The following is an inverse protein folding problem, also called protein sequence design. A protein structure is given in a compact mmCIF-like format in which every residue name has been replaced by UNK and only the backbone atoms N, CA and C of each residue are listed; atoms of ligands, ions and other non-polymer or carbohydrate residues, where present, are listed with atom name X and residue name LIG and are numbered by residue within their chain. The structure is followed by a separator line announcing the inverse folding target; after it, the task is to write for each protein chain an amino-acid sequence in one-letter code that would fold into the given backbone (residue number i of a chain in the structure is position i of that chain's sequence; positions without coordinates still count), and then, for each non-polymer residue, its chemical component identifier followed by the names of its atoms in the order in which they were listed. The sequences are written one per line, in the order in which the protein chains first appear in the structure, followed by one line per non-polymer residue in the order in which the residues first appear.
data_IF_584952776725
#
_entry.id   IF_584952776725
#
_cell.length_a   1.000
_cell.length_b   1.000
_cell.length_c   1.000
_cell.angle_alpha   90.00
_cell.angle_beta   90.00
_cell.angle_gamma   90.00
#
_symmetry.space_group_name_H-M   'P 1'
#
loop_
_entity.id
_entity.type
_entity.pdbx_description
1 polymer ?
#
# COMPACT_ATOMS: atom_id res chain seq x y z
N UNK A 1 -24.58 16.97 -18.37
CA UNK A 1 -23.07 17.14 -19.00
C UNK A 1 -22.30 16.59 -18.57
N UNK A 2 -21.38 15.83 -19.03
CA UNK A 2 -20.49 14.74 -18.07
C UNK A 2 -19.27 15.69 -17.90
N UNK A 3 -19.12 16.03 -16.87
CA UNK A 3 -17.62 16.51 -16.32
C UNK A 3 -16.45 14.95 -16.21
N UNK A 4 -15.65 14.79 -17.49
CA UNK A 4 -14.68 14.23 -17.48
C UNK A 4 -13.80 13.62 -15.96
N UNK A 5 -13.16 12.56 -15.96
CA UNK A 5 -12.68 12.62 -14.70
C UNK A 5 -11.06 13.25 -14.65
N UNK A 6 -10.84 13.81 -13.57
CA UNK A 6 -9.35 15.08 -13.69
C UNK A 6 -7.79 13.91 -13.64
N UNK A 7 -7.79 13.66 -14.83
CA UNK A 7 -6.33 12.98 -14.88
C UNK A 7 -5.96 13.70 -16.83
N UNK A 8 -7.18 14.67 -17.15
CA UNK A 8 -6.82 15.31 -18.62
C UNK A 8 -6.58 17.00 -18.11
N UNK A 9 -5.13 17.36 -18.17
CA UNK A 9 -5.50 18.75 -18.33
C UNK A 9 -5.07 19.15 -19.68
N UNK A 10 -6.04 19.24 -20.80
CA UNK A 10 -6.12 20.38 -21.86
C UNK A 10 -7.04 21.13 -21.83
N UNK A 11 -6.30 22.10 -20.66
CA UNK A 11 -7.42 23.12 -20.61
C UNK A 11 -6.95 24.24 -22.14
N UNK A 12 -8.73 24.07 -22.74
CA UNK A 12 -8.87 25.23 -23.56
C UNK A 12 -9.96 25.81 -22.77
N UNK A 13 -9.40 27.09 -22.77
CA UNK A 13 -9.85 28.57 -22.60
C UNK A 13 -11.43 28.41 -22.49
N UNK A 14 -12.71 28.69 -22.15
CA UNK A 14 -13.51 29.16 -22.21
C UNK A 14 -13.79 30.79 -21.28
N UNK A 15 -13.43 31.58 -22.04
CA UNK A 15 -13.59 32.75 -21.38
C UNK A 15 -15.60 33.19 -20.99
N UNK A 16 -16.40 33.22 -20.47
CA UNK A 16 -17.62 33.82 -19.92
C UNK A 16 -18.19 35.02 -18.64
N UNK A 17 -17.81 35.62 -18.53
CA UNK A 17 -17.87 37.31 -17.64
C UNK A 17 -19.00 36.90 -17.30
N UNK A 18 -19.81 37.23 -15.46
CA UNK A 18 -20.59 37.63 -15.70
C UNK A 18 -20.54 38.28 -13.91
N UNK A 19 -20.02 39.33 -13.55
CA UNK A 19 -20.42 40.76 -12.50
C UNK A 19 -19.94 40.73 -11.02
N UNK A 20 -19.77 41.37 -10.96
CA UNK A 20 -18.85 42.36 -9.53
C UNK A 20 -20.38 42.17 -8.04
N UNK A 21 -20.01 41.12 -6.79
CA UNK A 21 -20.55 42.03 -6.07
C UNK A 21 -18.88 41.95 -4.93
N UNK A 22 -18.99 43.37 -4.53
CA UNK A 22 -18.10 43.84 -3.34
C UNK A 22 -18.24 43.38 -2.03
N UNK A 23 -17.80 42.75 -0.80
CA UNK A 23 -18.21 42.58 0.67
C UNK A 23 -16.60 42.83 0.98
N UNK A 24 -16.40 44.01 1.26
CA UNK A 24 -15.10 43.81 2.54
C UNK A 24 -15.18 43.25 3.47
N UNK A 25 -14.28 42.44 3.88
CA UNK A 25 -14.16 41.98 5.17
C UNK A 25 -13.15 41.70 5.29
N UNK A 26 -12.63 42.46 6.79
CA UNK A 26 -11.42 42.95 7.58
C UNK A 26 -10.51 41.64 7.80
N UNK A 27 -8.96 41.87 7.59
CA UNK A 27 -7.75 41.06 7.68
C UNK A 27 -7.83 40.62 8.97
N UNK A 28 -7.73 39.93 9.46
CA UNK A 28 -7.40 39.07 11.01
C UNK A 28 -6.09 38.32 10.46
N UNK A 29 -5.01 39.25 10.27
CA UNK A 29 -3.60 38.50 10.37
C UNK A 29 -3.64 37.71 10.94
N UNK A 30 -3.91 36.15 11.92
CA UNK A 30 -3.51 35.74 12.54
C UNK A 30 -2.32 35.12 12.29
N UNK A 31 -1.45 35.46 12.59
CA UNK A 31 0.43 34.91 12.72
C UNK A 31 0.39 33.80 13.66
N UNK A 32 -0.16 32.70 12.94
CA UNK A 32 0.22 31.22 13.87
C UNK A 32 1.19 30.99 13.34
N UNK A 33 2.43 31.31 13.65
CA UNK A 33 3.53 29.97 13.66
C UNK A 33 2.93 28.75 13.68
N UNK A 34 2.76 27.75 12.90
CA UNK A 34 1.99 26.39 12.91
C UNK A 34 3.49 25.37 13.29
N UNK A 35 3.96 25.14 14.36
CA UNK A 35 4.57 24.24 14.42
C UNK A 35 4.60 22.93 13.44
N UNK A 36 5.30 23.00 12.61
CA UNK A 36 5.18 21.85 11.70
C UNK A 36 5.24 20.49 12.56
N UNK A 37 4.06 19.69 13.12
CA UNK A 37 3.98 18.44 13.39
C UNK A 37 4.58 17.36 12.40
N UNK A 38 5.41 17.19 13.37
CA UNK A 38 6.53 15.66 12.97
C UNK A 38 6.67 14.17 13.69
N UNK A 39 6.93 13.64 13.41
CA UNK A 39 7.08 12.59 14.21
C UNK A 39 7.59 11.09 13.56
N UNK A 40 8.81 11.36 13.65
CA UNK A 40 9.66 10.14 12.82
C UNK A 40 9.30 7.92 13.50
N UNK A 41 9.45 7.54 12.85
CA UNK A 41 9.72 6.11 13.20
C UNK A 41 10.48 5.43 12.23
N UNK A 42 11.16 4.84 13.13
CA UNK A 42 12.20 3.60 12.22
C UNK A 42 11.28 3.07 11.24
N UNK A 43 11.66 2.56 10.18
CA UNK A 43 11.11 1.68 9.00
C UNK A 43 11.95 0.10 8.70
N UNK A 44 11.41 -0.80 8.94
CA UNK A 44 12.02 -2.18 8.62
C UNK A 44 11.43 -2.78 7.58
N UNK A 45 12.39 -2.93 6.87
CA UNK A 45 12.10 -4.25 5.72
C UNK A 45 12.01 -5.30 6.01
N UNK A 46 10.96 -6.32 6.40
CA UNK A 46 10.81 -7.58 6.73
C UNK A 46 10.67 -8.64 5.76
N UNK A 47 11.60 -9.50 5.63
CA UNK A 47 11.63 -10.78 4.71
C UNK A 47 9.89 -11.60 5.26
N UNK A 48 8.91 -11.97 4.81
CA UNK A 48 8.43 -12.75 4.79
C UNK A 48 8.82 -14.44 4.73
N UNK A 49 9.54 -15.45 5.40
CA UNK A 49 9.94 -16.45 4.90
C UNK A 49 8.76 -17.51 4.77
N UNK A 50 9.04 -17.99 3.93
CA UNK A 50 7.83 -19.20 3.31
C UNK A 50 7.62 -20.34 4.27
N UNK A 51 8.08 -20.42 5.30
CA UNK A 51 8.24 -21.78 6.03
C UNK A 51 6.89 -21.28 7.13
N UNK A 52 5.64 -21.51 6.72
CA UNK A 52 4.09 -21.57 7.34
C UNK A 52 3.78 -22.49 6.12
N UNK A 53 3.55 -23.91 6.32
CA UNK A 53 2.73 -24.84 5.91
C UNK A 53 1.58 -24.31 6.89
N UNK A 54 0.94 -24.00 6.23
CA UNK A 54 -0.93 -23.74 7.08
C UNK A 54 -1.53 -24.91 6.85
N UNK A 55 -1.12 -25.84 7.86
CA UNK A 55 -2.04 -26.82 8.10
C UNK A 55 -3.19 -25.91 8.62
N UNK A 56 -4.41 -26.05 7.43
CA UNK A 56 -5.76 -26.02 8.22
C UNK A 56 -6.24 -26.92 8.50
N UNK A 57 -6.37 -26.68 9.55
CA UNK A 57 -6.74 -27.74 10.41
C UNK A 57 -8.67 -27.55 10.24
N UNK A 58 -9.16 -28.70 9.47
CA UNK A 58 -10.51 -28.24 9.17
C UNK A 58 -11.18 -29.02 10.47
N UNK A 59 -11.73 -28.26 10.80
CA UNK A 59 -13.04 -28.26 12.23
C UNK A 59 -14.18 -28.38 11.08
N UNK A 60 -14.41 -30.12 11.27
CA UNK A 60 -15.99 -30.51 10.61
C UNK A 60 -16.43 -29.94 11.46
N UNK A 61 -17.73 -28.86 10.90
CA UNK A 61 -19.64 -28.92 11.51
C UNK A 61 -20.07 -29.66 10.96
N UNK A 62 -20.44 -31.18 11.73
CA UNK A 62 -21.29 -32.07 11.75
C UNK A 62 -22.88 -31.78 11.40
N UNK A 63 -23.12 -31.87 9.73
CA UNK A 63 -24.39 -32.03 9.97
C UNK A 63 -24.56 -33.06 9.15
N UNK A 64 -25.48 -34.10 9.40
CA UNK A 64 -25.57 -34.97 9.07
C UNK A 64 -26.75 -34.88 7.49
N UNK A 65 -27.26 -36.08 6.81
CA UNK A 65 -27.47 -35.79 5.17
C UNK A 65 -28.81 -35.08 4.71
N UNK A 66 -28.85 -34.97 3.33
CA UNK A 66 -29.72 -35.00 2.67
C UNK A 66 -30.04 -34.01 1.36
N UNK A 67 -28.93 -33.51 0.48
CA UNK A 67 -28.90 -33.27 -0.90
C UNK A 67 -27.91 -33.35 -1.38
N UNK A 68 -27.42 -34.28 -2.14
CA UNK A 68 -26.25 -34.49 -2.93
C UNK A 68 -26.28 -33.26 -4.67
N UNK A 69 -25.84 -31.74 -3.90
CA UNK A 69 -25.54 -30.81 -5.10
C UNK A 69 -24.04 -30.99 -5.42
N UNK A 70 -23.35 -30.80 -6.68
CA UNK A 70 -22.14 -30.58 -6.86
C UNK A 70 -21.39 -29.27 -6.42
N UNK A 71 -21.11 -29.63 -5.27
CA UNK A 71 -20.35 -28.18 -5.26
C UNK A 71 -18.73 -28.40 -5.83
N UNK A 72 -18.24 -27.52 -6.62
CA UNK A 72 -17.40 -27.08 -7.43
C UNK A 72 -17.01 -26.39 -6.19
N UNK A 73 -15.92 -26.80 -5.42
CA UNK A 73 -14.55 -26.10 -4.82
C UNK A 73 -14.33 -25.27 -5.41
N UNK A 74 -14.25 -23.93 -5.44
CA UNK A 74 -13.46 -23.31 -6.41
C UNK A 74 -12.07 -22.53 -5.78
N UNK A 75 -11.43 -23.32 -6.36
CA UNK A 75 -9.68 -23.37 -5.40
C UNK A 75 -9.41 -21.60 -5.53
N UNK A 76 -9.84 -20.82 -4.95
CA UNK A 76 -9.12 -19.74 -4.98
C UNK A 76 -7.73 -19.16 -4.56
N UNK A 77 -6.87 -19.92 -4.41
CA UNK A 77 -5.41 -20.11 -3.94
C UNK A 77 -4.84 -19.19 -4.50
N UNK A 78 -4.64 -17.94 -4.44
CA UNK A 78 -3.27 -16.99 -5.32
C UNK A 78 -2.12 -17.89 -4.75
N UNK A 79 -1.42 -17.84 -5.43
CA UNK A 79 0.23 -18.85 -4.97
C UNK A 79 0.70 -17.37 -4.94
N UNK A 80 0.43 -16.20 -4.63
CA UNK A 80 1.20 -15.14 -4.38
C UNK A 80 1.31 -15.61 -2.58
N UNK A 81 2.57 -14.87 -1.95
CA UNK A 81 3.18 -14.99 -1.05
C UNK A 81 4.08 -13.74 -0.87
N UNK A 82 4.06 -12.41 0.13
CA UNK A 82 4.81 -11.85 -0.19
C UNK A 82 6.31 -12.36 0.52
N UNK A 83 7.50 -11.60 -0.10
CA UNK A 83 9.01 -12.10 0.44
C UNK A 83 9.11 -10.61 1.12
N UNK A 84 8.58 -10.02 1.00
CA UNK A 84 9.18 -8.40 2.32
C UNK A 84 7.96 -7.31 2.34
N UNK A 85 7.55 -7.21 3.47
CA UNK A 85 7.00 -6.29 4.22
C UNK A 85 7.34 -5.66 4.68
N UNK A 86 7.10 -3.93 4.99
CA UNK A 86 7.40 -3.14 5.83
C UNK A 86 7.11 -2.88 6.94
N UNK A 87 7.90 -2.71 8.22
CA UNK A 87 7.33 -2.80 9.30
C UNK A 87 6.96 -1.65 10.04
N UNK A 88 6.23 -0.87 10.70
CA UNK A 88 6.48 0.10 11.42
C UNK A 88 5.63 -0.75 13.20
N UNK A 89 6.81 0.46 13.80
CA UNK A 89 6.19 0.09 15.48
C UNK A 89 5.51 1.15 15.93
N UNK A 90 4.38 1.35 16.14
CA UNK A 90 3.39 2.31 16.84
C UNK A 90 3.12 2.05 18.58
N UNK A 91 2.88 2.93 18.99
CA UNK A 91 2.49 2.68 20.61
C UNK A 91 0.90 2.75 20.33
N UNK A 92 0.28 1.91 20.90
CA UNK A 92 -1.41 2.18 20.94
C UNK A 92 -1.90 1.87 22.33
N UNK A 93 -2.91 2.66 22.84
CA UNK A 93 -3.60 2.20 24.11
C UNK A 93 -3.06 3.28 25.44
N UNK A 94 -3.14 3.03 26.69
CA UNK A 94 -3.13 3.88 27.60
C UNK A 94 -3.34 2.97 29.07
N UNK A 95 -1.48 2.79 29.08
CA UNK A 95 -0.65 2.65 28.94
C UNK A 95 -0.09 2.08 27.72
N UNK A 96 0.55 2.51 26.68
CA UNK A 96 0.91 2.57 25.26
C UNK A 96 1.60 0.81 25.43
N UNK A 97 0.78 0.44 24.60
CA UNK A 97 1.22 -0.87 24.02
C UNK A 97 1.74 -1.02 22.44
N UNK A 98 3.39 -1.42 22.46
CA UNK A 98 3.72 -1.42 21.21
C UNK A 98 3.66 -2.52 19.92
N UNK A 99 3.25 -1.81 19.01
CA UNK A 99 2.45 -3.21 17.76
C UNK A 99 2.97 -2.80 16.43
N UNK A 100 3.94 -3.62 15.95
CA UNK A 100 4.41 -3.51 14.87
C UNK A 100 3.26 -4.08 13.74
N UNK A 101 3.10 -2.67 12.97
CA UNK A 101 2.10 -3.09 11.93
C UNK A 101 3.18 -2.74 10.05
N UNK A 102 2.48 -3.03 9.32
CA UNK A 102 2.63 -2.74 8.29
C UNK A 102 2.62 -1.90 7.55
N UNK A 103 2.83 -1.12 6.90
CA UNK A 103 2.75 -0.05 6.62
C UNK A 103 1.87 -0.29 4.71
N UNK A 104 0.73 -0.18 4.76
CA UNK A 104 -0.23 -0.19 3.95
C UNK A 104 -1.17 0.54 3.32
N UNK A 105 -0.62 1.40 2.28
CA UNK A 105 -1.14 2.57 0.98
C UNK A 105 -2.24 2.35 0.44
N UNK A 106 -2.38 0.56 -0.17
CA UNK A 106 -3.37 0.15 -0.64
C UNK A 106 -4.90 -0.18 0.01
N UNK A 107 -4.63 -0.37 1.56
CA UNK A 107 -6.14 -0.64 2.45
C UNK A 107 -5.97 0.93 2.81
N UNK A 108 -7.34 0.48 3.54
CA UNK A 108 -8.44 1.48 4.40
C UNK A 108 -8.28 0.96 5.85
N UNK A 109 -8.47 -0.03 6.57
CA UNK A 109 -8.88 -0.56 7.81
C UNK A 109 -7.25 -1.22 8.56
N UNK A 110 -7.34 0.16 9.18
CA UNK A 110 -6.03 -0.78 10.27
C UNK A 110 -6.39 -1.46 11.04
N UNK A 111 -5.89 -2.85 11.50
CA UNK A 111 -5.87 -3.78 12.29
C UNK A 111 -5.00 -4.27 13.04
N UNK A 112 -5.02 -5.02 14.13
CA UNK A 112 -3.98 -5.73 15.06
C UNK A 112 -4.29 -6.79 15.72
N UNK A 113 -3.29 -7.54 16.19
CA UNK A 113 -3.53 -8.77 17.03
C UNK A 113 -4.04 -8.13 18.51
N UNK A 114 -5.69 -9.04 18.34
CA UNK A 114 -5.89 -8.86 20.07
C UNK A 114 -6.15 -10.21 20.62
N UNK A 115 -5.27 -10.42 21.88
CA UNK A 115 -5.52 -11.41 22.53
C UNK A 115 -5.59 -10.68 23.80
N UNK A 116 -6.78 -11.48 24.81
CA UNK A 116 -6.58 -11.36 26.67
C UNK A 116 -5.63 -12.30 27.02
N UNK A 117 -4.52 -11.78 27.57
CA UNK A 117 -3.51 -12.99 28.55
C UNK A 117 -4.35 -14.49 28.50
N UNK A 118 -3.64 -15.48 27.18
CA UNK A 118 -3.53 -16.57 27.22
C UNK A 118 -2.20 -17.08 28.50
N UNK A 119 -2.87 -18.46 28.91
CA UNK A 119 -1.38 -18.75 29.96
C UNK A 119 -0.44 -19.59 29.06
N UNK A 120 -0.69 -19.35 28.02
CA UNK A 120 0.90 -19.47 26.85
C UNK A 120 1.07 -18.18 26.58
N UNK A 121 2.59 -18.12 26.24
CA UNK A 121 3.06 -16.92 25.63
C UNK A 121 2.48 -16.61 24.48
N UNK A 122 1.79 -15.52 24.09
CA UNK A 122 1.13 -14.77 23.29
C UNK A 122 2.05 -14.59 22.15
N UNK A 123 1.84 -14.50 21.32
CA UNK A 123 3.31 -13.71 19.85
C UNK A 123 3.33 -12.81 20.34
N UNK A 124 4.69 -12.54 20.18
CA UNK A 124 5.14 -11.55 21.03
C UNK A 124 5.04 -10.02 20.77
N UNK A 125 3.94 -9.51 20.23
CA UNK A 125 3.08 -8.77 19.15
C UNK A 125 1.59 -8.55 18.91
N UNK A 126 1.09 -9.02 20.31
CA UNK A 126 -0.11 -9.06 20.21
C UNK A 126 -0.93 -7.40 21.23
N UNK A 127 -1.55 -6.83 21.08
CA UNK A 127 -2.41 -6.17 21.97
C UNK A 127 -3.44 -6.65 23.08
N UNK A 128 -3.33 -6.32 24.51
CA UNK A 128 -4.13 -6.93 25.86
C UNK A 128 -4.96 -5.54 25.50
N UNK A 129 -6.06 -5.74 25.32
CA UNK A 129 -7.31 -4.96 25.49
C UNK A 129 -8.46 -4.68 27.06
N UNK A 130 -7.16 -5.87 28.13
CA UNK A 130 -7.64 -5.45 29.22
C UNK A 130 -6.72 -4.54 29.46
N UNK A 131 -5.37 -4.18 29.39
CA UNK A 131 -4.45 -3.44 29.82
C UNK A 131 -4.09 -1.99 29.35
N UNK A 132 -5.60 -1.69 28.46
CA UNK A 132 -5.72 -0.30 28.00
C UNK A 132 -6.74 0.44 28.40
N UNK A 133 -7.11 1.10 29.81
CA UNK A 133 -7.77 2.03 29.99
C UNK A 133 -8.79 2.84 28.78
N UNK A 134 -8.14 3.22 27.52
CA UNK A 134 -8.88 3.47 26.65
C UNK A 134 -9.54 3.05 25.46
N UNK A 135 -9.50 1.59 25.31
CA UNK A 135 -10.34 0.78 24.73
C UNK A 135 -11.42 0.64 25.11
N UNK A 136 -12.25 0.75 23.71
CA UNK A 136 -13.45 0.15 23.96
C UNK A 136 -14.04 -0.65 22.72
N UNK A 137 -15.38 -1.02 22.77
CA UNK A 137 -15.83 -2.06 22.08
C UNK A 137 -16.58 -1.21 21.11
N UNK A 138 -16.28 -1.42 19.70
CA UNK A 138 -17.77 -1.02 18.90
C UNK A 138 -18.86 -1.91 18.83
N UNK A 139 -20.02 -1.48 19.37
CA UNK A 139 -21.30 -2.33 19.32
C UNK A 139 -22.11 -1.96 17.80
N UNK A 140 -22.67 -3.12 17.64
CA UNK A 140 -23.14 -3.84 16.24
C UNK A 140 -24.03 -2.26 16.34
N UNK A 141 -24.65 -1.75 17.10
CA UNK A 141 -25.62 -0.73 16.38
C UNK A 141 -24.63 0.76 15.85
N UNK A 142 -23.89 0.85 15.83
CA UNK A 142 -22.68 1.75 15.62
C UNK A 142 -23.28 1.73 13.95
N UNK A 143 -23.05 3.00 13.41
CA UNK A 143 -23.28 3.22 11.62
C UNK A 143 -22.07 2.39 11.12
N UNK A 144 -20.73 2.91 11.19
CA UNK A 144 -19.74 2.12 10.55
C UNK A 144 -20.08 0.36 10.39
N UNK A 145 -21.27 0.20 11.48
CA UNK A 145 -21.03 -1.65 11.32
C UNK A 145 -22.20 -1.62 10.38
N UNK A 146 -22.90 -1.02 9.41
CA UNK A 146 -23.65 -1.16 8.33
C UNK A 146 -22.62 -0.88 7.17
N UNK A 147 -23.11 -1.74 7.08
CA UNK A 147 -22.25 -2.20 5.10
C UNK A 147 -21.98 -0.69 4.16
N UNK A 148 -21.07 -0.29 4.24
CA UNK A 148 -21.57 0.71 3.17
C UNK A 148 -20.18 0.20 2.20
N UNK A 149 -20.22 0.03 0.74
CA UNK A 149 -19.14 0.06 -0.59
C UNK A 149 -18.80 1.49 -0.41
N UNK A 150 -17.05 1.70 -0.60
CA UNK A 150 -16.34 0.48 -0.52
C UNK A 150 -15.69 0.56 0.72
N UNK A 151 -15.91 0.93 2.01
CA UNK A 151 -15.89 0.90 3.25
C UNK A 151 -15.13 -0.61 3.62
N UNK A 152 -15.48 -2.07 3.32
CA UNK A 152 -15.40 -3.35 3.07
C UNK A 152 -15.43 -4.06 2.11
N UNK A 153 -15.02 -4.31 1.56
CA UNK A 153 -14.78 -5.83 0.08
C UNK A 153 -16.16 -6.72 1.22
N UNK A 154 -16.04 -7.32 1.86
CA UNK A 154 -17.40 -7.88 2.84
C UNK A 154 -17.67 -7.03 3.56
N UNK A 155 -19.10 -7.34 3.94
CA UNK A 155 -20.02 -6.44 4.58
C UNK A 155 -19.80 -7.05 5.69
N UNK A 156 -19.84 -5.84 7.02
CA UNK A 156 -19.38 -5.81 8.41
C UNK A 156 -20.77 -7.24 8.97
N UNK A 157 -20.94 -7.62 10.07
CA UNK A 157 -21.87 -8.14 10.42
C UNK A 157 -22.00 -8.05 12.12
N UNK A 158 -23.08 -8.28 12.60
CA UNK A 158 -23.11 -8.96 13.83
C UNK A 158 -22.70 -10.25 14.43
N UNK A 159 -21.61 -10.06 15.40
CA UNK A 159 -21.47 -11.26 16.08
C UNK A 159 -22.72 -11.55 17.26
N UNK A 160 -22.50 -12.97 17.68
CA UNK A 160 -23.37 -13.00 19.16
C UNK A 160 -23.42 -12.62 19.98
N UNK A 161 -22.20 -11.64 20.22
CA UNK A 161 -22.03 -10.69 21.70
C UNK A 161 -22.47 -9.42 21.18
N UNK A 162 -23.20 -9.26 20.01
CA UNK A 162 -23.52 -7.65 19.23
C UNK A 162 -22.59 -6.71 19.14
N UNK A 163 -20.92 -7.41 18.73
CA UNK A 163 -20.41 -6.87 18.10
C UNK A 163 -20.01 -6.51 16.52
N UNK A 164 -19.48 -5.65 16.26
CA UNK A 164 -19.11 -5.41 15.19
C UNK A 164 -18.25 -6.09 14.36
N UNK A 165 -18.67 -7.55 14.11
CA UNK A 165 -17.69 -7.98 13.57
C UNK A 165 -17.32 -7.67 11.84
N UNK A 166 -16.02 -7.64 11.36
CA UNK A 166 -15.41 -7.44 10.21
C UNK A 166 -14.51 -9.12 9.94
N UNK A 167 -14.30 -9.09 8.05
CA UNK A 167 -13.50 -9.92 7.68
C UNK A 167 -13.01 -9.09 6.65
N UNK A 168 -11.52 -9.11 6.86
CA UNK A 168 -10.55 -8.45 5.43
C UNK A 168 -9.81 -9.64 4.89
N UNK A 169 -9.99 -9.25 3.62
CA UNK A 169 -9.00 -10.14 3.01
C UNK A 169 -8.32 -9.30 1.96
N UNK A 170 -6.82 -9.34 1.68
CA UNK A 170 -5.89 -9.00 0.77
C UNK A 170 -5.42 -9.63 -0.56
N UNK A 171 -5.82 -9.15 -1.61
CA UNK A 171 -4.63 -9.83 -2.77
C UNK A 171 -3.49 -10.20 -2.69
N UNK A 172 -2.44 -10.49 -1.36
CA UNK A 172 -1.66 -11.67 -1.37
C UNK A 172 -2.43 -12.46 -0.62
N UNK A 173 -3.77 -12.87 -0.29
CA UNK A 173 -4.25 -14.09 0.41
C UNK A 173 -4.25 -13.85 1.83
N UNK A 174 -3.20 -12.38 2.49
CA UNK A 174 -3.66 -12.82 3.88
C UNK A 174 -4.96 -12.24 3.76
N UNK A 175 -5.62 -12.53 5.73
CA UNK A 175 -6.64 -12.85 5.62
C UNK A 175 -6.45 -12.22 7.72
N UNK A 176 -7.78 -11.09 7.97
CA UNK A 176 -7.62 -11.02 9.11
C UNK A 176 -9.32 -10.80 9.55
N UNK A 177 -9.62 -11.45 10.81
CA UNK A 177 -11.23 -11.58 11.14
C UNK A 177 -10.85 -11.06 12.90
N UNK A 178 -12.35 -10.22 13.01
CA UNK A 178 -12.38 -10.26 14.22
C UNK A 178 -13.38 -9.13 14.45
N UNK A 179 -13.38 -8.27 15.11
CA UNK A 179 -14.43 -7.14 15.80
C UNK A 179 -13.55 -5.98 15.80
N UNK A 180 -14.47 -4.96 15.10
CA UNK A 180 -14.21 -3.86 15.41
C UNK A 180 -14.45 -2.84 16.61
N UNK A 181 -13.21 -2.53 16.95
CA UNK A 181 -13.26 -1.41 18.12
C UNK A 181 -12.57 -0.12 18.23
N UNK A 182 -12.51 0.57 19.35
CA UNK A 182 -11.67 1.81 19.04
C UNK A 182 -11.05 1.79 20.45
N UNK A 183 -9.57 2.52 19.91
CA UNK A 183 -8.59 2.42 20.44
C UNK A 183 -7.78 3.61 20.25
N UNK A 184 -6.91 4.42 21.06
CA UNK A 184 -6.30 5.45 20.37
C UNK A 184 -4.31 5.35 20.11
N UNK A 185 -3.77 5.60 19.39
CA UNK A 185 -2.31 5.92 19.04
C UNK A 185 -1.64 6.64 19.94
N UNK A 186 -0.97 6.59 21.01
CA UNK A 186 -0.19 7.08 22.04
C UNK A 186 0.98 7.56 22.34
N UNK A 187 0.81 8.61 21.44
CA UNK A 187 3.03 8.83 20.90
C UNK A 187 3.56 9.70 21.68
N UNK A 188 2.59 9.80 22.99
CA UNK A 188 3.76 10.72 24.11
C UNK A 188 2.89 11.10 25.18
N UNK A 189 3.12 11.50 26.35
CA UNK A 189 1.91 12.28 27.38
C UNK A 189 0.76 13.07 26.76
N UNK A 190 1.70 14.23 25.75
CA UNK A 190 0.85 15.27 25.38
C UNK A 190 0.35 15.00 24.56
N UNK A 191 0.50 14.18 23.08
CA UNK A 191 0.35 14.10 22.03
C UNK A 191 -0.26 12.58 21.99
N UNK A 192 -1.53 12.39 21.07
CA UNK A 192 -2.21 10.89 20.67
C UNK A 192 -3.12 11.06 19.93
N UNK A 193 -3.48 10.28 19.02
CA UNK A 193 -4.95 10.50 17.96
C UNK A 193 -5.98 11.02 19.09
N UNK A 194 -7.33 11.16 18.40
CA UNK A 194 -8.48 10.54 18.80
C UNK A 194 -8.33 8.84 18.67
N UNK A 195 -9.65 8.52 19.47
CA UNK A 195 -9.81 7.01 19.46
C UNK A 195 -10.43 6.92 17.68
N UNK A 196 -9.34 5.89 17.45
CA UNK A 196 -9.90 5.48 16.08
C UNK A 196 -10.40 4.32 15.87
N UNK A 197 -11.10 3.82 14.84
CA UNK A 197 -11.76 2.64 14.45
C UNK A 197 -10.81 1.86 14.25
N UNK A 198 -10.54 0.77 14.55
CA UNK A 198 -9.32 -0.38 14.35
C UNK A 198 -9.85 -1.72 14.37
N UNK A 199 -9.54 -2.52 13.34
CA UNK A 199 -9.76 -3.93 13.13
C UNK A 199 -9.15 -4.56 14.75
N UNK A 200 -9.86 -5.52 15.39
CA UNK A 200 -9.17 -6.31 16.61
C UNK A 200 -9.43 -7.61 16.42
N UNK A 201 -8.28 -8.20 15.40
CA UNK A 201 -7.62 -9.15 14.79
C UNK A 201 -7.90 -10.64 15.44
N UNK A 202 -9.01 -12.26 16.07
CA UNK A 202 -8.34 -12.61 16.48
C UNK A 202 -7.86 -14.24 16.11
N UNK A 203 -8.38 -13.84 14.56
CA UNK A 203 -7.82 -15.12 13.77
C UNK A 203 -7.67 -14.25 12.49
N UNK A 204 -6.05 -14.57 11.87
CA UNK A 204 -5.22 -13.61 10.59
C UNK A 204 -4.29 -15.18 10.15
N UNK A 205 -4.11 -14.62 8.87
CA UNK A 205 -2.72 -15.36 8.66
C UNK A 205 -1.36 -14.40 8.80
N UNK A 206 -1.48 -13.59 9.59
CA UNK A 206 -0.40 -12.54 9.63
C UNK A 206 -0.08 -12.43 11.06
N UNK A 207 1.07 -12.85 11.89
CA UNK A 207 1.05 -12.29 13.22
C UNK A 207 1.38 -11.05 13.40
N UNK A 208 1.43 -9.91 12.52
CA UNK A 208 1.45 -8.59 13.14
C UNK A 208 0.47 -7.90 12.43
N UNK A 209 -0.53 -6.87 12.83
CA UNK A 209 -1.31 -5.72 12.12
C UNK A 209 -1.07 -5.23 10.89
N UNK A 210 -2.03 -4.52 10.26
CA UNK A 210 -1.91 -3.55 9.04
C UNK A 210 -2.05 -2.09 9.26
N UNK A 211 -1.30 -1.36 9.34
CA UNK A 211 -1.34 0.31 9.11
C UNK A 211 -2.19 0.39 7.63
N UNK A 212 -3.08 0.88 7.50
CA UNK A 212 -4.39 0.97 6.44
C UNK A 212 -4.04 2.50 6.18
N UNK A 213 -3.20 2.80 5.07
CA UNK A 213 -3.16 4.47 4.83
C UNK A 213 -3.18 5.07 3.32
N UNK A 214 -4.75 3.76 3.35
CA UNK A 214 -5.12 4.79 1.69
C UNK A 214 -6.04 5.75 2.20
N UNK A 215 -6.68 6.79 1.13
CA UNK A 215 -7.66 8.00 1.34
C UNK A 215 -9.19 7.58 1.81
N UNK A 216 -9.34 6.22 2.29
CA UNK A 216 -10.65 6.04 2.83
C UNK A 216 -10.78 6.40 3.73
N UNK A 217 -12.61 6.60 4.56
CA UNK A 217 -12.68 7.08 5.78
C UNK A 217 -12.04 6.41 6.95
N UNK A 218 -11.75 4.88 7.02
CA UNK A 218 -11.37 4.12 7.89
C UNK A 218 -9.87 4.19 8.15
N UNK A 219 -8.84 5.04 7.08
CA UNK A 219 -7.57 5.00 7.52
C UNK A 219 -6.98 5.42 8.28
N UNK A 220 -5.83 5.18 8.64
CA UNK A 220 -5.33 6.07 9.94
C UNK A 220 -5.36 7.41 9.68
N UNK A 221 -4.80 7.79 7.96
CA UNK A 221 -4.89 8.87 7.78
C UNK A 221 -5.68 10.11 7.87
N UNK A 222 -7.37 9.47 7.50
CA UNK A 222 -8.44 10.02 7.40
C UNK A 222 -9.18 10.24 9.39
N UNK A 223 -8.52 9.27 9.75
CA UNK A 223 -9.32 9.36 11.28
C UNK A 223 -8.49 9.92 12.32
N UNK A 224 -7.21 9.98 11.91
CA UNK A 224 -6.15 10.89 12.38
C UNK A 224 -5.92 12.36 12.49
N UNK A 225 -6.69 12.24 11.14
CA UNK A 225 -6.44 14.17 10.48
C UNK A 225 -4.96 14.83 9.95
N UNK A 226 -3.84 13.51 9.71
CA UNK A 226 -2.96 13.93 9.39
C UNK A 226 -3.08 14.49 8.10
N UNK A 227 -1.98 15.77 7.76
CA UNK A 227 -2.07 16.17 6.50
C UNK A 227 -1.32 15.50 5.66
N UNK A 228 -0.30 15.41 5.59
CA UNK A 228 0.90 14.47 4.95
C UNK A 228 1.31 13.12 5.91
N UNK A 229 2.29 12.50 5.00
CA UNK A 229 2.94 11.36 5.77
C UNK A 229 4.14 10.86 4.45
N UNK A 230 5.41 10.56 4.52
CA UNK A 230 6.15 9.93 3.92
C UNK A 230 7.36 8.74 4.71
N UNK A 231 7.71 7.73 3.42
CA UNK A 231 8.74 6.82 4.16
C UNK A 231 10.01 6.83 3.25
N UNK A 232 10.95 6.34 3.50
CA UNK A 232 11.75 5.75 2.71
C UNK A 232 12.61 4.60 2.92
N UNK A 233 12.30 3.67 2.13
CA UNK A 233 12.64 2.23 2.37
C UNK A 233 13.99 1.85 1.51
N UNK A 234 14.78 1.44 2.92
CA UNK A 234 16.82 0.65 2.40
C UNK A 234 16.55 0.25 1.42
N UNK A 235 17.88 0.00 0.89
CA UNK A 235 18.10 -1.04 -0.53
C UNK A 235 18.31 -2.20 0.63
N UNK A 236 17.86 -3.93 0.39
CA UNK A 236 18.32 -4.97 0.92
C UNK A 236 19.41 -5.00 1.04
N UNK A 237 20.39 -5.32 2.43
CA UNK A 237 21.63 -5.65 2.27
C UNK A 237 21.64 -7.02 2.26
N UNK A 238 22.47 -7.50 1.78
CA UNK A 238 22.99 -9.27 1.63
C UNK A 238 23.51 -9.42 2.95
N UNK A 239 24.18 -8.83 3.50
CA UNK A 239 25.38 -8.66 4.49
C UNK A 239 24.77 -9.26 5.73
N UNK A 240 25.21 -9.89 6.41
CA UNK A 240 25.24 -10.46 7.98
C UNK A 240 25.29 -9.26 8.95
N UNK A 241 24.43 -9.18 9.48
CA UNK A 241 24.69 -8.52 11.10
C UNK A 241 24.38 -6.96 11.26
N UNK A 242 23.23 -6.55 9.75
CA UNK A 242 23.04 -5.60 10.10
C UNK A 242 21.36 -5.04 9.41
N UNK A 243 20.25 -5.37 9.85
CA UNK A 243 18.86 -4.79 8.95
C UNK A 243 18.49 -3.16 8.66
N UNK A 244 19.07 -2.84 7.46
CA UNK A 244 19.05 -1.46 7.13
C UNK A 244 17.73 -1.19 7.68
N UNK A 245 17.79 0.57 7.97
CA UNK A 245 16.04 0.60 8.37
C UNK A 245 16.12 1.95 8.10
N UNK A 246 14.81 2.13 7.54
CA UNK A 246 14.32 3.35 6.57
C UNK A 246 13.48 4.07 7.78
N UNK A 247 13.08 5.39 7.33
CA UNK A 247 12.02 5.88 8.16
C UNK A 247 11.03 6.01 7.49
N UNK A 248 10.04 6.23 8.59
CA UNK A 248 8.50 6.48 8.23
C UNK A 248 8.46 8.20 9.21
N UNK A 249 8.01 8.99 8.29
CA UNK A 249 7.35 10.07 8.64
C UNK A 249 5.72 10.55 9.06
N UNK A 250 5.02 10.71 10.06
CA UNK A 250 3.44 11.32 10.36
C UNK A 250 4.15 12.83 10.30
N UNK A 251 3.70 13.80 9.13
CA UNK A 251 3.39 15.17 8.88
C UNK A 251 4.88 15.59 8.22
N UNK A 252 5.26 16.97 8.52
CA UNK A 252 6.38 17.20 7.84
C UNK A 252 7.60 16.24 7.95
N UNK A 253 8.04 16.50 6.65
CA UNK A 253 9.59 15.58 6.63
C UNK A 253 10.56 16.72 6.16
N UNK A 254 11.78 16.16 7.05
CA UNK A 254 12.90 17.75 7.22
C UNK A 254 13.57 17.68 5.96
N UNK A 255 13.36 16.57 4.87
CA UNK A 255 14.36 15.76 3.48
C UNK A 255 13.16 16.81 1.94
N UNK A 256 11.89 17.22 2.46
CA UNK A 256 10.96 17.38 1.76
C UNK A 256 11.14 18.49 0.64
N UNK A 257 12.20 19.21 0.98
CA UNK A 257 12.78 20.19 0.21
C UNK A 257 13.48 20.16 -1.22
N UNK A 258 13.38 18.77 -1.58
CA UNK A 258 14.10 18.01 -3.11
C UNK A 258 13.49 17.44 -3.73
N UNK A 259 11.99 17.23 -2.93
CA UNK A 259 10.81 16.49 -3.23
C UNK A 259 10.53 17.18 -4.83
N UNK A 260 10.09 16.23 -6.15
CA UNK A 260 9.27 16.38 -6.90
C UNK A 260 7.81 16.08 -7.09
N UNK A 261 6.90 16.57 -6.82
CA UNK A 261 5.81 16.60 -7.10
C UNK A 261 4.79 16.27 -7.95
N UNK A 262 3.92 15.17 -8.45
CA UNK A 262 2.87 14.77 -8.79
C UNK A 262 1.30 15.43 -8.52
N UNK A 263 0.31 15.78 -9.23
CA UNK A 263 -1.04 15.65 -8.77
C UNK A 263 -1.19 14.44 -8.75
N UNK A 264 -2.43 14.14 -7.58
CA UNK A 264 -3.23 13.01 -7.82
C UNK A 264 -4.44 12.98 -8.90
N UNK A 265 -4.49 12.08 -9.59
CA UNK A 265 -6.47 11.95 -10.28
C UNK A 265 -6.62 12.12 -9.24
N UNK A 266 -7.92 12.67 -9.58
CA UNK A 266 -9.79 12.69 -9.15
C UNK A 266 -10.72 12.06 -9.70
N UNK A 267 -11.07 10.68 -9.31
CA UNK A 267 -12.29 10.43 -9.66
C UNK A 267 -13.80 11.02 -9.36
N UNK A 268 -14.78 11.07 -10.17
CA UNK A 268 -16.14 11.14 -9.80
C UNK A 268 -16.45 10.27 -8.99
N UNK A 269 -17.59 10.73 -7.65
CA UNK A 269 -18.20 9.53 -7.19
C UNK A 269 -19.07 9.09 -7.89
N UNK A 270 -19.63 9.31 -9.20
CA UNK A 270 -20.72 8.28 -9.69
C UNK A 270 -20.55 7.87 -10.93
N UNK A 271 -19.53 7.71 -10.94
CA UNK A 271 -19.04 6.82 -12.38
C UNK A 271 -19.04 5.18 -12.02
N UNK A 272 -19.74 4.05 -12.72
CA UNK A 272 -19.71 3.09 -12.50
C UNK A 272 -18.25 2.51 -12.85
N UNK A 273 -17.24 2.38 -12.68
CA UNK A 273 -15.87 1.84 -12.66
C UNK A 273 -15.99 0.84 -11.64
N UNK A 274 -15.95 -0.55 -12.30
CA UNK A 274 -15.99 -1.71 -11.38
C UNK A 274 -14.26 -1.91 -11.13
N UNK A 275 -13.69 -1.57 -11.83
CA UNK A 275 -12.33 -2.03 -11.40
C UNK A 275 -11.38 -0.60 -11.28
N UNK A 276 -11.75 0.39 -10.88
CA UNK A 276 -11.14 1.52 -10.00
C UNK A 276 -11.42 1.56 -8.43
N UNK A 277 -10.39 1.48 -8.19
CA UNK A 277 -9.79 2.35 -6.63
C UNK A 277 -9.96 3.55 -5.99
N UNK A 278 -11.10 4.31 -6.32
CA UNK A 278 -11.24 5.68 -6.24
C UNK A 278 -10.71 6.05 -5.01
N UNK A 279 -10.27 5.04 -3.79
CA UNK A 279 -9.14 5.58 -2.24
C UNK A 279 -7.70 5.41 -2.32
N UNK A 280 -7.51 4.51 -3.34
CA UNK A 280 -5.81 4.22 -4.17
C UNK A 280 -5.38 6.19 -4.59
N UNK A 281 -3.85 5.72 -3.89
CA UNK A 281 -3.21 6.91 -4.35
C UNK A 281 -2.97 6.71 -5.75
N UNK A 282 -3.30 7.50 -6.73
CA UNK A 282 -3.42 7.49 -8.05
C UNK A 282 -2.94 8.56 -8.54
N UNK A 283 -2.04 8.49 -9.81
CA UNK A 283 -0.59 9.00 -10.23
C UNK A 283 -0.82 9.22 -11.64
N UNK A 284 -0.67 9.98 -12.40
CA UNK A 284 -0.52 10.64 -13.61
C UNK A 284 0.40 9.67 -14.72
N UNK A 285 0.67 8.43 -14.27
CA UNK A 285 2.00 8.16 -15.27
C UNK A 285 1.98 8.14 -17.01
N UNK A 286 3.24 8.32 -17.42
CA UNK A 286 3.33 8.75 -19.22
C UNK A 286 4.13 7.70 -19.56
N UNK A 287 5.05 7.30 -19.09
CA UNK A 287 5.53 6.01 -19.88
C UNK A 287 6.54 5.51 -18.72
N UNK A 288 7.41 4.27 -19.26
CA UNK A 288 8.53 3.57 -19.07
C UNK A 288 9.87 4.03 -19.76
N UNK A 289 10.60 4.06 -19.19
CA UNK A 289 11.84 4.10 -20.02
C UNK A 289 12.89 2.57 -19.58
N UNK A 290 13.28 1.99 -20.47
CA UNK A 290 14.70 0.80 -20.17
C UNK A 290 16.17 1.39 -20.71
N UNK A 291 16.86 1.45 -20.31
CA UNK A 291 18.26 1.61 -20.94
C UNK A 291 18.58 2.98 -21.96
N UNK A 292 17.98 3.90 -21.33
CA UNK A 292 17.53 4.93 -22.50
C UNK A 292 16.37 5.41 -23.10
N UNK A 293 16.07 4.33 -23.77
CA UNK A 293 14.95 3.84 -24.53
C UNK A 293 13.35 3.98 -24.08
N UNK A 294 12.89 4.80 -24.50
CA UNK A 294 11.27 5.20 -23.97
C UNK A 294 10.90 3.75 -24.73
N UNK A 295 9.79 3.25 -24.23
CA UNK A 295 8.80 2.15 -24.60
C UNK A 295 8.06 3.01 -25.35
N UNK A 296 7.09 2.26 -26.06
CA UNK A 296 6.19 2.25 -27.25
C UNK A 296 5.07 2.00 -26.61
N UNK A 297 4.47 2.30 -25.54
CA UNK A 297 3.24 2.34 -24.74
C UNK A 297 2.67 3.85 -24.67
N UNK A 298 0.99 3.36 -25.21
CA UNK A 298 0.45 4.43 -24.69
C UNK A 298 0.42 5.31 -23.61
N UNK A 299 0.36 6.53 -23.16
CA UNK A 299 -0.10 6.60 -21.70
C UNK A 299 -1.29 6.05 -20.92
N UNK A 300 -2.51 6.71 -22.36
CA UNK A 300 -3.64 5.49 -21.76
C UNK A 300 -4.08 4.21 -21.42
N UNK A 301 -2.77 3.33 -21.43
CA UNK A 301 -2.95 2.24 -20.55
C UNK A 301 -2.54 2.60 -18.97
N UNK A 302 -2.35 3.85 -18.76
CA UNK A 302 -1.79 3.89 -17.47
C UNK A 302 -2.50 4.46 -16.88
N UNK A 303 -3.92 4.75 -16.95
CA UNK A 303 -5.39 5.88 -16.98
C UNK A 303 -6.55 4.80 -16.89
N UNK A 304 -7.34 5.42 -15.60
CA UNK A 304 -8.48 4.35 -15.48
C UNK A 304 -9.16 4.67 -16.60
N UNK A 305 -9.82 3.42 -17.41
CA UNK A 305 -10.87 3.44 -18.86
C UNK A 305 -12.11 3.79 -18.26
N UNK A 306 -12.76 3.65 -19.02
CA UNK A 306 -14.18 3.82 -18.43
C UNK A 306 -15.08 2.39 -17.73
N UNK A 307 -14.66 1.48 -17.39
CA UNK A 307 -14.09 0.13 -16.50
C UNK A 307 -13.49 0.46 -15.51
N UNK A 308 -12.81 1.68 -15.50
CA UNK A 308 -11.72 1.44 -14.32
C UNK A 308 -10.59 1.32 -14.29
N UNK A 309 -10.08 0.05 -15.60
CA UNK A 309 -8.61 -0.52 -15.88
C UNK A 309 -8.10 0.30 -15.89
N UNK A 310 -6.20 0.27 -16.26
CA UNK A 310 -5.50 0.57 -16.00
C UNK A 310 -4.89 1.89 -15.07
N UNK A 311 -5.48 2.41 -14.14
CA UNK A 311 -5.36 3.04 -12.97
C UNK A 311 -3.81 2.69 -12.50
N UNK A 312 -2.99 3.71 -12.04
CA UNK A 312 -1.50 3.79 -11.87
C UNK A 312 -1.59 3.73 -10.45
N UNK A 313 -1.36 3.31 -9.26
CA UNK A 313 -1.18 3.11 -8.15
C UNK A 313 -0.07 3.48 -7.50
N UNK A 314 -0.13 4.42 -6.41
CA UNK A 314 1.59 3.80 -5.63
C UNK A 314 1.31 3.15 -4.34
N UNK A 315 1.83 1.78 -3.75
CA UNK A 315 1.53 1.10 -3.17
C UNK A 315 2.60 1.12 -2.65
N UNK A 316 3.00 0.43 -1.00
CA UNK A 316 3.88 0.46 0.39
C UNK A 316 3.54 -0.75 0.11
N UNK A 317 2.23 -1.39 0.60
CA UNK A 317 1.51 -2.87 0.55
C UNK A 317 2.63 -4.15 -0.81
N UNK A 318 2.19 -3.23 -1.28
CA UNK A 318 2.71 -4.51 -2.86
C UNK A 318 4.52 -4.83 -2.87
N UNK A 319 5.42 -5.81 -3.22
CA UNK A 319 6.59 -5.49 -3.20
C UNK A 319 6.86 -5.43 -4.31
N UNK A 320 6.36 -5.84 -5.18
CA UNK A 320 6.70 -5.81 -6.72
C UNK A 320 5.64 -4.61 -7.55
N UNK A 321 6.57 -4.01 -8.32
CA UNK A 321 5.60 -3.05 -9.67
C UNK A 321 4.61 -4.28 -10.49
N UNK A 322 3.42 -4.35 -10.14
CA UNK A 322 2.56 -4.97 -11.44
C UNK A 322 1.92 -3.87 -12.55
N UNK A 323 2.09 -4.71 -14.02
CA UNK A 323 1.65 -3.41 -14.58
C UNK A 323 0.60 -4.48 -15.34
N UNK A 324 -0.73 -3.79 -16.46
CA UNK A 324 -1.15 -4.24 -16.95
C UNK A 324 -0.88 -5.08 -18.14
N UNK A 325 -1.73 -5.62 -18.92
CA UNK A 325 -0.75 -6.95 -19.50
C UNK A 325 0.17 -5.77 -21.07
N UNK A 326 -0.37 -4.88 -21.59
CA UNK A 326 -0.30 -4.14 -22.79
C UNK A 326 0.99 -3.48 -22.21
N UNK A 327 1.02 -2.93 -21.17
CA UNK A 327 2.43 -2.69 -20.69
C UNK A 327 3.54 -3.30 -20.18
N UNK A 328 2.99 -4.37 -19.31
CA UNK A 328 4.07 -5.57 -19.00
C UNK A 328 4.21 -6.35 -20.00
N UNK A 329 3.73 -6.40 -20.80
CA UNK A 329 4.57 -7.28 -22.59
C UNK A 329 5.51 -6.17 -23.13
N UNK A 330 5.03 -4.48 -22.64
CA UNK A 330 6.51 -4.30 -23.93
C UNK A 330 7.84 -3.86 -22.68
N UNK A 331 7.49 -4.01 -21.44
CA UNK A 331 8.83 -3.96 -21.09
C UNK A 331 9.22 -5.18 -20.96
N UNK A 332 8.47 -6.51 -21.08
CA UNK A 332 9.08 -7.89 -21.18
C UNK A 332 9.59 -8.16 -22.13
N UNK A 333 9.08 -7.82 -23.26
CA UNK A 333 9.73 -7.63 -24.78
C UNK A 333 11.16 -7.02 -24.68
N UNK A 334 11.44 -5.60 -24.18
CA UNK A 334 12.72 -4.91 -24.19
C UNK A 334 13.84 -5.39 -22.69
N UNK A 335 13.07 -5.95 -21.71
CA UNK A 335 13.77 -7.05 -21.12
C UNK A 335 14.92 -8.14 -22.04
N UNK A 336 13.60 -9.15 -22.16
CA UNK A 336 13.81 -10.18 -22.85
C UNK A 336 14.95 -9.78 -24.78
N UNK A 337 14.98 -8.81 -24.87
CA UNK A 337 15.33 -8.59 -26.42
C UNK A 337 16.96 -8.49 -25.93
N UNK A 338 17.24 -7.61 -24.22
CA UNK A 338 18.62 -7.41 -24.03
C UNK A 338 19.23 -8.41 -23.24
N UNK A 339 18.31 -8.98 -22.42
CA UNK A 339 18.98 -10.38 -21.81
C UNK A 339 18.72 -11.38 -21.99
N UNK A 340 17.41 -12.18 -22.65
CA UNK A 340 16.29 -13.32 -22.97
C UNK A 340 17.63 -14.54 -22.77
N UNK A 341 18.90 -14.57 -23.19
CA UNK A 341 20.24 -15.80 -23.33
C UNK A 341 20.31 -16.35 -22.04
N UNK A 342 20.00 -15.26 -21.02
CA UNK A 342 20.17 -15.55 -19.33
C UNK A 342 19.06 -15.88 -18.82
N UNK A 343 17.82 -15.80 -19.87
CA UNK A 343 16.59 -15.69 -18.77
C UNK A 343 16.49 -17.52 -18.26
N UNK A 344 16.40 -17.31 -16.84
CA UNK A 344 15.69 -18.56 -16.38
C UNK A 344 14.27 -19.40 -16.86
N UNK A 345 14.81 -20.52 -17.58
CA UNK A 345 13.41 -21.19 -18.07
C UNK A 345 12.54 -22.11 -17.48
N UNK A 346 11.53 -21.53 -17.17
CA UNK A 346 10.53 -22.59 -16.45
C UNK A 346 10.29 -21.98 -14.87
N UNK A 347 10.99 -20.48 -14.74
CA UNK A 347 11.03 -20.64 -13.35
C UNK A 347 10.36 -19.34 -13.01
N UNK A 348 8.97 -19.42 -12.48
CA UNK A 348 8.08 -18.13 -11.86
C UNK A 348 8.67 -17.48 -10.11
N UNK A 349 9.00 -16.72 -9.83
CA UNK A 349 9.26 -16.61 -8.46
C UNK A 349 7.96 -16.15 -8.20
N UNK A 350 7.44 -16.61 -6.70
CA UNK A 350 6.60 -16.26 -5.71
C UNK A 350 5.31 -16.10 -6.81
N UNK A 351 4.90 -17.07 -7.67
CA UNK A 351 4.00 -17.52 -8.78
C UNK A 351 3.48 -16.30 -9.72
N UNK A 352 4.40 -15.06 -9.54
CA UNK A 352 4.10 -14.15 -10.46
C UNK A 352 5.01 -13.02 -11.12
N UNK A 353 6.34 -13.54 -10.99
CA UNK A 353 7.62 -12.93 -11.51
C UNK A 353 8.32 -13.84 -12.39
N UNK A 354 8.33 -13.67 -13.58
CA UNK A 354 8.66 -14.74 -14.43
C UNK A 354 10.27 -14.21 -15.29
N UNK A 355 9.96 -12.58 -15.47
CA UNK A 355 11.56 -12.47 -15.68
C UNK A 355 12.63 -12.68 -14.75
N UNK A 356 13.15 -13.43 -15.12
CA UNK A 356 13.96 -13.70 -13.95
C UNK A 356 15.16 -14.72 -14.52
N UNK A 357 16.40 -14.55 -14.04
CA UNK A 357 17.59 -14.61 -14.65
C UNK A 357 18.84 -15.71 -13.72
N UNK A 358 19.25 -16.63 -14.25
CA UNK A 358 20.80 -17.16 -13.31
C UNK A 358 22.00 -16.26 -13.57
N UNK A 359 23.10 -15.94 -13.13
CA UNK A 359 24.36 -15.54 -13.05
C UNK A 359 24.48 -14.12 -11.96
N UNK A 360 25.63 -13.54 -12.88
CA UNK A 360 25.46 -12.11 -11.74
C UNK A 360 24.52 -11.00 -12.33
N UNK A 361 24.13 -10.17 -11.13
CA UNK A 361 22.84 -9.15 -11.44
C UNK A 361 23.29 -8.00 -11.80
N UNK A 362 24.67 -7.62 -11.40
CA UNK A 362 25.29 -6.35 -11.95
C UNK A 362 25.73 -6.32 -12.88
N UNK A 363 25.91 -7.60 -14.13
CA UNK A 363 25.87 -7.76 -15.28
C UNK A 363 24.78 -7.36 -15.64
N UNK A 364 23.61 -7.86 -16.01
CA UNK A 364 22.69 -8.42 -15.94
C UNK A 364 21.84 -6.92 -16.48
N UNK A 365 22.09 -6.10 -14.35
CA UNK A 365 21.41 -5.31 -14.35
C UNK A 365 21.87 -3.91 -15.59
N UNK A 366 23.26 -3.96 -15.91
CA UNK A 366 24.13 -3.90 -16.74
C UNK A 366 24.02 -3.63 -18.33
N UNK A 367 22.94 -4.74 -18.69
CA UNK A 367 22.66 -4.49 -19.92
C UNK A 367 21.30 -4.38 -20.26
N UNK A 368 20.38 -4.69 -19.21
CA UNK A 368 19.05 -3.56 -18.86
C UNK A 368 19.13 -1.90 -18.78
N UNK A 369 20.28 -1.44 -18.49
CA UNK A 369 20.80 -0.46 -18.26
C UNK A 369 19.46 0.40 -17.11
N UNK A 370 18.99 1.95 -16.80
CA UNK A 370 18.58 2.27 -15.88
C UNK A 370 17.12 2.24 -16.25
N UNK A 371 16.58 1.74 -15.40
CA UNK A 371 14.97 2.10 -15.46
C UNK A 371 14.41 3.34 -15.13
N UNK A 372 13.25 3.58 -15.87
CA UNK A 372 12.39 4.78 -15.32
C UNK A 372 10.98 5.10 -15.64
N UNK A 373 10.13 5.14 -14.30
CA UNK A 373 9.03 5.49 -14.48
C UNK A 373 8.97 7.32 -14.79
N UNK A 374 7.84 7.44 -16.13
CA UNK A 374 8.07 8.39 -16.46
C UNK A 374 6.16 9.37 -15.94
N UNK A 375 6.16 10.54 -14.82
CA UNK A 375 5.40 10.92 -14.74
C UNK A 375 4.64 12.19 -15.26
N UNK A 376 3.28 12.82 -15.37
CA UNK A 376 3.22 14.04 -15.62
C UNK A 376 4.40 15.30 -15.07
N UNK A 377 4.50 16.20 -15.48
CA UNK A 377 5.33 17.59 -15.04
C UNK A 377 6.88 17.37 -15.05
N UNK A 378 7.17 16.27 -16.09
CA UNK A 378 8.77 15.67 -15.79
C UNK A 378 8.90 15.10 -14.43
N UNK A 379 8.02 14.80 -13.53
CA UNK A 379 8.68 13.94 -12.33
C UNK A 379 9.03 12.44 -13.38
N UNK A 380 10.06 11.94 -12.40
CA UNK A 380 10.64 10.57 -12.64
C UNK A 380 10.62 9.84 -11.00
N UNK A 381 10.35 8.29 -11.65
CA UNK A 381 11.03 7.61 -10.47
C UNK A 381 12.22 6.89 -11.48
N UNK A 382 13.62 6.90 -11.11
CA UNK A 382 14.44 6.35 -11.24
C UNK A 382 15.07 5.59 -10.52
N UNK A 383 15.19 3.98 -11.38
CA UNK A 383 15.53 2.53 -10.76
C UNK A 383 17.33 2.88 -11.45
N UNK A 384 18.30 3.02 -10.88
CA UNK A 384 19.69 2.54 -11.28
C UNK A 384 19.55 1.11 -11.76
N UNK A 385 20.37 0.82 -12.98
CA UNK A 385 20.51 -0.37 -13.27
C UNK A 385 21.14 -1.58 -12.24
N UNK A 386 22.03 -1.08 -11.00
CA UNK A 386 22.26 -2.09 -10.03
C UNK A 386 21.11 -2.55 -9.08
N UNK A 387 20.12 -1.93 -9.13
CA UNK A 387 18.58 -2.26 -8.80
C UNK A 387 17.07 -2.51 -9.32
N UNK A 388 17.40 -2.61 -10.57
CA UNK A 388 16.40 -3.51 -11.36
C UNK A 388 16.07 -4.67 -10.84
N UNK A 389 17.04 -5.62 -10.66
CA UNK A 389 17.22 -7.25 -10.13
C UNK A 389 16.69 -7.19 -8.74
N UNK A 390 15.95 -8.07 -7.88
CA UNK A 390 15.42 -8.42 -7.08
C UNK A 390 16.15 -9.44 -6.78
N UNK A 391 17.14 -9.63 -5.81
CA UNK A 391 17.70 -11.30 -4.74
C UNK A 391 16.58 -11.63 -4.77
N UNK A 392 16.62 -13.30 -5.49
CA UNK A 392 15.14 -13.96 -4.92
C UNK A 392 16.27 -15.40 -4.25
N UNK A 393 17.14 -14.94 -4.00
CA UNK A 393 18.31 -16.52 -3.81
C UNK A 393 18.81 -17.42 -4.79
N UNK A 394 19.09 -18.21 -4.06
CA UNK A 394 19.92 -19.31 -5.42
C UNK A 394 20.58 -19.09 -6.14
N UNK A 395 21.10 -17.70 -5.72
CA UNK A 395 21.90 -17.24 -7.17
C UNK A 395 20.74 -16.80 -8.49
N UNK A 396 19.32 -16.76 -8.09
CA UNK A 396 18.52 -16.04 -9.12
C UNK A 396 18.33 -14.70 -8.83
N UNK A 397 18.00 -14.19 -9.66
CA UNK A 397 17.93 -13.08 -9.74
C UNK A 397 16.46 -12.61 -11.13
N UNK A 398 15.49 -11.68 -10.30
CA UNK A 398 14.39 -11.16 -11.49
C UNK A 398 14.26 -10.13 -11.16
N UNK A 399 13.46 -9.06 -12.37
CA UNK A 399 13.14 -8.10 -12.71
C UNK A 399 12.01 -7.97 -11.72
N UNK A 400 11.92 -6.57 -10.58
CA UNK A 400 10.71 -6.33 -9.84
C UNK A 400 9.84 -5.79 -10.56
N UNK A 401 9.22 -5.71 -11.44
CA UNK A 401 7.71 -6.16 -12.42
C UNK A 401 7.20 -7.63 -12.59
N UNK A 402 6.20 -7.98 -12.26
CA UNK A 402 5.09 -8.88 -12.66
C UNK A 402 3.81 -8.23 -13.74
N UNK A 403 2.89 -9.14 -13.96
CA UNK A 403 1.87 -8.70 -14.69
C UNK A 403 0.87 -8.80 -13.73
N UNK A 404 -0.05 -7.39 -13.83
CA UNK A 404 -1.24 -7.51 -12.59
C UNK A 404 -2.22 -8.35 -13.20
N UNK A 405 -2.03 -9.19 -13.84
CA UNK A 405 -3.40 -10.33 -14.30
C UNK A 405 -3.11 -11.37 -12.97
N UNK A 406 -1.80 -11.55 -12.95
CA UNK A 406 -1.36 -12.49 -11.64
C UNK A 406 -1.70 -12.03 -9.85
N UNK A 407 -2.36 -10.83 -9.94
CA UNK A 407 -2.56 -10.45 -8.58
C UNK A 407 -4.63 -10.40 -8.77
N UNK A 408 -4.93 -10.85 -10.17
CA UNK A 408 -6.33 -10.71 -10.31
C UNK A 408 -6.50 -8.64 -10.25
N UNK A 409 -5.79 -8.01 -10.48
CA UNK A 409 -5.93 -6.58 -10.35
C UNK A 409 -6.22 -6.09 -11.88
N UNK A 410 -6.52 -5.57 -12.25
CA UNK A 410 -6.92 -4.66 -13.42
C UNK A 410 -6.17 -3.11 -14.02
N UNK A 411 -5.22 -3.06 -12.79
CA UNK A 411 -4.70 -1.89 -12.65
C UNK A 411 -3.04 -2.37 -12.32
N UNK A 412 -2.73 -1.00 -12.92
CA UNK A 412 -0.82 -0.86 -12.65
C UNK A 412 -0.71 -0.42 -11.26
N UNK A 413 0.55 -0.42 -10.54
CA UNK A 413 0.81 -1.17 -9.07
C UNK A 413 2.04 -0.57 -9.16
N UNK A 414 2.69 0.43 -8.29
CA UNK A 414 4.07 1.13 -8.66
C UNK A 414 4.01 0.28 -6.83
N UNK A 415 4.84 -0.76 -6.83
CA UNK A 415 5.47 -1.51 -5.31
C UNK A 415 6.89 -0.99 -4.83
N UNK A 416 6.31 -1.31 -3.30
CA UNK A 416 7.76 -1.05 -2.79
C UNK A 416 9.44 -1.04 -3.25
N UNK A 417 9.45 -2.17 -3.72
CA UNK A 417 10.53 -2.47 -5.12
C UNK A 417 11.59 -1.53 -5.46
N UNK A 418 10.61 -0.51 -6.28
CA UNK A 418 10.72 0.16 -6.99
C UNK A 418 11.01 1.73 -6.34
N UNK A 419 10.00 1.53 -5.06
CA UNK A 419 10.24 2.89 -3.79
C UNK A 419 11.94 2.63 -2.61
N UNK A 420 12.67 1.88 -3.13
CA UNK A 420 13.79 1.52 -2.89
C UNK A 420 14.48 3.35 -2.62
N UNK A 421 15.22 3.42 -1.56
CA UNK A 421 16.15 4.45 -1.96
C UNK A 421 15.49 5.99 -2.64
N UNK A 422 13.95 5.86 -2.57
CA UNK A 422 13.28 6.86 -2.67
C UNK A 422 12.77 7.18 -1.45
N UNK A 423 12.34 8.76 -1.05
CA UNK A 423 11.58 9.40 -0.35
C UNK A 423 10.50 9.33 -1.02
N UNK A 424 9.14 8.76 -0.27
CA UNK A 424 7.86 9.03 -1.28
C UNK A 424 6.42 9.49 -0.47
N UNK A 425 6.02 10.83 -0.42
CA UNK A 425 5.76 11.48 0.05
C UNK A 425 4.04 11.87 -0.24
N UNK A 426 3.22 11.65 1.07
CA UNK A 426 1.93 11.90 0.52
C UNK A 426 1.01 13.11 1.22
N UNK A 427 1.11 14.10 -0.16
CA UNK A 427 0.62 15.37 0.65
C UNK A 427 -1.06 14.99 0.44
N UNK A 428 -1.44 14.81 1.37
CA UNK A 428 -2.79 14.57 1.59
C UNK A 428 -3.67 15.90 1.39
N UNK A 429 -3.35 16.63 2.17
CA UNK A 429 -3.79 18.38 2.35
C UNK A 429 -3.74 19.12 1.05
N UNK A 430 -2.45 18.76 0.04
CA UNK A 430 -2.45 19.72 -1.20
C UNK A 430 -2.99 18.29 -2.45
N UNK A 431 -3.12 17.25 -2.26
CA UNK A 431 -3.68 16.03 -3.17
C UNK A 431 -2.62 15.51 -3.76
N UNK A 432 -1.47 15.15 -3.77
CA UNK A 432 -0.05 15.22 -4.14
C UNK A 432 0.99 14.02 -4.10
N UNK A 433 1.46 13.50 -4.55
CA UNK A 433 2.25 12.71 -4.19
C UNK A 433 4.12 13.28 -4.65
N UNK A 434 4.69 13.15 -3.74
CA UNK A 434 6.40 13.75 -3.59
C UNK A 434 7.02 12.69 -3.82
N UNK A 435 8.15 12.64 -4.93
CA UNK A 435 9.08 11.47 -5.09
C UNK A 435 10.56 12.85 -4.60
N UNK A 436 11.43 12.20 -4.09
CA UNK A 436 12.52 12.46 -4.05
C UNK A 436 13.78 11.58 -3.69
N UNK A 437 15.44 11.62 -4.19
CA UNK A 437 16.14 10.29 -3.95
C UNK A 437 17.03 10.64 -3.07
N UNK A 438 17.05 9.40 -1.85
CA UNK A 438 17.79 9.15 -1.20
C UNK A 438 18.99 8.03 -0.57
N UNK A 439 19.63 7.78 0.21
CA UNK A 439 20.39 7.10 0.65
C UNK A 439 19.21 6.62 2.33
N UNK A 440 18.36 5.85 2.25
CA UNK A 440 17.33 5.96 3.28
C UNK A 440 17.93 4.93 4.44
N UNK A 441 19.12 4.67 4.12
CA UNK A 441 19.93 3.52 5.15
C UNK A 441 20.91 4.25 6.50
N UNK A 442 21.18 5.84 5.69
CA UNK A 442 21.76 6.33 6.52
C UNK A 442 20.89 7.69 7.44
N UNK A 443 19.82 7.57 6.94
CA UNK A 443 18.80 8.49 8.07
C UNK A 443 18.03 8.21 8.88
N UNK A 444 18.16 6.88 9.29
CA UNK A 444 17.92 6.86 10.77
C UNK A 444 18.97 7.22 12.01
N UNK A 445 18.65 8.28 12.13
CA UNK A 445 19.45 9.23 13.58
C UNK A 445 18.66 9.33 14.33
#
# INVERSE_FOLDING_TARGET
MSSSPLCDNNMHLFLLFFYLFFSVNLSSQHNTTATSFSLSFPLTPLSLSTNTTSKMLYTSMVSNPRLKTPSSSYNYKLSFKYSMALIVNLPIGTPPQVQPMVLDTGSQLSWIQCHKKAPKPPPTASFDPSLSSTFSILPCTHPVCKPRIPDFTLPTSCDQNRLCHYSYFYADGTYAEGNLVREKFTFSRSLSTPPLILGCATESTDPRGILGMNRGRLSFGSQSKITKFSYCVPIRQTRPGSIPTGSFYLGDNPNSSGFKYVEMCTFAQSQRMPNLDPLAYTVPMQGIRIGGKRLNISPAVFRADAGGSGQTMVDSGSEFTYLVNEAYDKVRAEVVRVVGPRMKKGYVYGGVADMCFDGNAVEIGRLIGDMVFEFEKGVEIVIPKERVLADVGSGVHCVGIASSDKLGAASNIIGNFHQQNLWVEFDLANRRVGFGGADCSRLAK
#
